data_IF_725117585691
#
_entry.id   IF_725117585691
#
_cell.length_a   1.000
_cell.length_b   1.000
_cell.length_c   1.000
_cell.angle_alpha   90.00
_cell.angle_beta   90.00
_cell.angle_gamma   90.00
#
_symmetry.space_group_name_H-M   'P 1'
#
loop_
_entity.id
_entity.type
_entity.pdbx_description
1 polymer ?
#
# COMPACT_ATOMS: atom_id res chain seq x y z
N UNK A 1 15.17 7.34 -0.58
CA UNK A 1 13.92 8.03 -0.07
C UNK A 1 13.96 9.37 0.55
N UNK A 2 12.90 10.00 0.24
CA UNK A 2 12.43 11.54 0.79
C UNK A 2 11.41 11.57 1.25
N UNK A 3 11.15 12.02 2.56
CA UNK A 3 10.11 12.23 3.41
C UNK A 3 9.24 13.76 3.36
N UNK A 4 8.55 14.34 3.31
CA UNK A 4 8.00 15.45 2.99
C UNK A 4 6.66 15.86 3.52
N UNK A 5 6.14 16.56 4.75
CA UNK A 5 4.90 16.89 4.88
C UNK A 5 4.21 17.70 3.52
N UNK A 6 2.91 17.20 3.26
CA UNK A 6 2.35 18.17 2.63
C UNK A 6 0.76 18.17 3.21
N UNK A 7 0.07 19.54 2.57
CA UNK A 7 -1.01 20.20 2.36
C UNK A 7 -2.11 19.02 2.20
N UNK A 8 -2.66 17.61 3.38
CA UNK A 8 -4.13 17.28 3.16
C UNK A 8 -5.03 18.08 1.84
N UNK A 9 -5.09 19.54 2.12
CA UNK A 9 -5.80 19.73 1.31
C UNK A 9 -5.84 20.18 -0.43
N UNK A 10 -4.53 19.96 -0.67
CA UNK A 10 -3.85 19.89 -2.36
C UNK A 10 -3.93 18.70 -2.30
N UNK A 11 -4.80 17.40 -1.81
CA UNK A 11 -4.93 16.16 -2.71
C UNK A 11 -6.25 15.78 -2.17
N UNK A 12 -6.75 14.58 -3.33
CA UNK A 12 -8.08 14.04 -2.61
C UNK A 12 -8.26 13.23 -1.54
N UNK A 13 -7.59 13.43 -1.04
CA UNK A 13 -7.81 12.89 0.44
C UNK A 13 -8.18 13.81 2.04
N UNK A 14 -8.01 15.01 1.51
CA UNK A 14 -8.91 16.07 2.11
C UNK A 14 -10.12 15.91 3.27
N UNK A 15 -11.03 15.23 2.75
CA UNK A 15 -11.85 14.82 4.00
C UNK A 15 -11.83 13.66 4.52
N UNK A 16 -11.16 12.75 4.02
CA UNK A 16 -10.40 11.54 4.41
C UNK A 16 -9.79 11.46 5.29
N UNK A 17 -8.58 12.40 5.17
CA UNK A 17 -7.77 13.07 6.65
C UNK A 17 -8.29 13.96 7.47
N UNK A 18 -9.42 14.84 7.56
CA UNK A 18 -10.27 15.53 8.54
C UNK A 18 -10.63 14.79 9.15
N UNK A 19 -11.72 13.53 8.44
CA UNK A 19 -12.35 12.79 9.36
C UNK A 19 -11.75 11.44 9.85
N UNK A 20 -10.63 10.81 9.42
CA UNK A 20 -9.90 9.98 9.78
C UNK A 20 -8.88 9.92 11.14
N UNK A 21 -8.55 11.43 11.13
CA UNK A 21 -7.08 11.50 11.78
C UNK A 21 -7.49 11.89 13.41
N UNK A 22 -9.10 11.76 13.98
CA UNK A 22 -9.20 12.03 15.21
C UNK A 22 -10.41 10.71 15.23
N UNK A 23 -9.96 9.97 14.79
CA UNK A 23 -10.72 8.55 14.79
C UNK A 23 -9.81 7.30 15.70
N UNK A 24 -10.95 6.46 16.83
CA UNK A 24 -10.19 5.84 17.98
C UNK A 24 -8.80 4.82 16.76
N UNK A 25 -9.70 4.58 15.90
CA UNK A 25 -8.65 3.21 15.21
C UNK A 25 -9.18 3.30 13.79
N UNK A 26 -8.58 4.26 13.06
CA UNK A 26 -8.93 4.58 11.33
C UNK A 26 -8.40 3.74 10.37
N UNK A 27 -8.41 2.14 10.90
CA UNK A 27 -7.80 1.18 10.04
C UNK A 27 -8.69 0.53 9.37
N UNK A 28 -9.29 -0.49 8.66
CA UNK A 28 -10.33 -1.63 8.16
C UNK A 28 -9.33 -2.51 7.39
N UNK A 29 -9.16 -4.22 7.67
CA UNK A 29 -8.55 -4.80 7.10
C UNK A 29 -9.79 -5.51 6.09
N UNK A 30 -9.42 -5.81 4.79
CA UNK A 30 -10.39 -6.74 4.12
C UNK A 30 -9.38 -8.00 3.64
N UNK A 31 -10.30 -9.19 3.51
CA UNK A 31 -9.90 -10.17 3.20
C UNK A 31 -10.08 -10.71 1.70
N UNK A 32 -9.07 -11.52 0.76
CA UNK A 32 -9.63 -11.78 -0.61
C UNK A 32 -8.59 -12.84 -0.39
N UNK A 33 -9.70 -14.14 -1.02
CA UNK A 33 -8.88 -15.44 -1.80
C UNK A 33 -8.26 -15.18 -3.28
N UNK A 34 -6.89 -15.62 -3.52
CA UNK A 34 -6.62 -15.28 -5.05
C UNK A 34 -6.02 -16.98 -5.17
N UNK A 35 -6.15 -17.21 -6.21
CA UNK A 35 -5.84 -18.05 -6.80
C UNK A 35 -4.00 -17.73 -7.64
N UNK A 36 -3.24 -18.66 -6.67
CA UNK A 36 -2.03 -18.67 -6.61
C UNK A 36 -1.26 -19.98 -7.35
N UNK A 37 -2.11 -21.14 -8.26
CA UNK A 37 -1.06 -21.74 -9.17
C UNK A 37 -0.82 -21.00 -10.57
N UNK A 38 -1.22 -20.00 -11.05
CA UNK A 38 0.05 -19.33 -11.70
C UNK A 38 1.87 -19.51 -11.56
N UNK A 39 1.86 -18.76 -9.83
CA UNK A 39 2.70 -18.85 -9.66
C UNK A 39 3.55 -20.05 -9.17
N UNK A 40 2.91 -20.44 -8.27
CA UNK A 40 3.27 -22.03 -8.51
C UNK A 40 4.00 -22.20 -9.36
N UNK A 41 3.39 -22.61 -10.50
CA UNK A 41 3.91 -23.19 -11.95
C UNK A 41 5.26 -22.48 -12.01
N UNK A 42 5.15 -21.50 -12.08
CA UNK A 42 6.49 -20.04 -12.43
C UNK A 42 7.37 -20.61 -11.31
N UNK A 43 6.54 -21.10 -10.02
CA UNK A 43 8.12 -21.59 -8.90
C UNK A 43 8.91 -22.63 -9.39
N UNK A 44 7.99 -23.66 -10.05
CA UNK A 44 8.39 -25.13 -10.28
C UNK A 44 9.31 -24.98 -11.62
N UNK A 45 8.97 -24.29 -12.66
CA UNK A 45 9.18 -23.99 -13.96
C UNK A 45 11.04 -22.79 -13.81
N UNK A 46 10.42 -22.19 -12.66
CA UNK A 46 12.22 -21.22 -12.83
C UNK A 46 12.98 -21.83 -11.78
N UNK A 47 12.27 -22.72 -10.76
CA UNK A 47 13.27 -22.38 -9.65
C UNK A 47 13.40 -21.51 -8.41
N UNK A 48 12.29 -20.75 -8.67
CA UNK A 48 12.17 -19.40 -7.83
C UNK A 48 11.30 -19.34 -6.69
N UNK A 49 11.29 -19.59 -5.52
CA UNK A 49 10.67 -19.48 -4.27
C UNK A 49 9.48 -18.77 -4.47
N UNK A 50 8.63 -19.01 -3.72
CA UNK A 50 6.76 -18.83 -3.81
C UNK A 50 6.63 -17.36 -3.78
N UNK A 51 7.21 -17.21 -2.09
CA UNK A 51 6.95 -16.12 -1.75
C UNK A 51 8.07 -14.84 -2.05
N UNK A 52 9.30 -15.26 -2.66
CA UNK A 52 9.47 -14.23 -3.85
C UNK A 52 8.55 -13.95 -4.82
N UNK A 53 8.13 -14.54 -5.55
CA UNK A 53 7.33 -14.70 -6.64
C UNK A 53 6.37 -13.18 -5.89
N UNK A 54 5.37 -14.27 -4.88
CA UNK A 54 4.45 -13.26 -4.44
C UNK A 54 4.77 -12.03 -3.91
N UNK A 55 5.78 -11.50 -3.24
CA UNK A 55 6.52 -10.21 -3.15
C UNK A 55 6.47 -9.78 -4.05
N UNK A 56 6.85 -9.79 -5.29
CA UNK A 56 7.32 -9.29 -6.35
C UNK A 56 5.92 -8.74 -6.78
N UNK A 57 4.71 -9.74 -7.03
CA UNK A 57 3.45 -9.40 -7.61
C UNK A 57 2.88 -8.22 -6.60
N UNK A 58 2.87 -8.47 -5.08
CA UNK A 58 2.44 -7.21 -4.31
C UNK A 58 3.15 -5.90 -4.80
N UNK A 59 4.52 -6.17 -4.35
CA UNK A 59 5.33 -4.77 -4.79
C UNK A 59 5.59 -3.97 -6.31
N UNK A 60 4.96 -4.99 -7.28
CA UNK A 60 4.30 -4.66 -9.10
C UNK A 60 2.81 -3.90 -8.98
N UNK A 61 1.99 -4.41 -7.99
CA UNK A 61 0.81 -3.68 -7.89
C UNK A 61 0.62 -2.58 -6.80
N UNK A 62 1.29 -2.76 -6.12
CA UNK A 62 1.35 -1.35 -5.07
C UNK A 62 1.93 -0.32 -5.49
N UNK A 63 3.14 -0.62 -6.42
CA UNK A 63 3.88 0.79 -6.78
C UNK A 63 3.42 1.37 -7.94
N UNK A 64 2.24 1.50 -8.60
CA UNK A 64 1.17 2.17 -9.00
C UNK A 64 -0.05 2.75 -8.26
N UNK A 65 0.04 2.48 -6.95
CA UNK A 65 -1.10 3.13 -6.69
C UNK A 65 -0.12 4.30 -5.18
N UNK A 66 -0.52 5.82 -6.07
CA UNK A 66 0.21 6.82 -5.34
C UNK A 66 -0.37 6.80 -4.30
N UNK A 67 -1.62 6.50 -3.63
CA UNK A 67 -2.11 6.35 -2.25
C UNK A 67 -1.43 5.55 -1.23
N UNK A 68 -0.62 4.64 -2.13
CA UNK A 68 0.46 3.81 -0.48
C UNK A 68 1.59 4.94 -0.56
N UNK A 69 2.03 5.70 -0.85
CA UNK A 69 2.94 6.74 -0.64
C UNK A 69 2.67 7.88 0.35
N UNK A 70 1.63 7.66 0.81
CA UNK A 70 0.88 8.76 1.71
C UNK A 70 0.58 8.01 2.86
N UNK A 71 0.75 8.81 3.66
CA UNK A 71 1.09 8.38 5.50
C UNK A 71 0.58 9.48 6.92
N UNK A 72 -0.41 9.00 7.13
CA UNK A 72 -0.33 10.07 8.40
C UNK A 72 0.03 9.70 9.56
N UNK A 73 1.09 10.66 9.55
CA UNK A 73 2.06 10.49 11.12
C UNK A 73 1.48 11.69 12.08
N UNK A 74 0.78 11.32 13.39
CA UNK A 74 0.53 12.81 14.34
C UNK A 74 -0.16 13.53 13.78
N UNK A 75 -0.45 14.82 13.32
CA UNK A 75 -1.24 15.55 12.74
C UNK A 75 -1.26 15.73 11.53
N UNK A 76 -0.35 15.11 10.63
CA UNK A 76 0.69 15.23 9.62
C UNK A 76 0.48 13.95 8.55
N UNK A 77 0.36 14.87 7.13
CA UNK A 77 0.29 14.33 6.08
C UNK A 77 1.67 13.84 5.14
N UNK A 78 2.47 12.75 5.52
CA UNK A 78 3.86 12.63 4.75
C UNK A 78 3.38 12.01 3.38
N UNK A 79 4.08 12.85 2.43
CA UNK A 79 4.44 11.73 1.33
C UNK A 79 5.86 11.07 1.17
N UNK A 80 6.12 9.96 1.01
CA UNK A 80 7.28 8.87 0.32
C UNK A 80 7.54 8.85 -0.85
N UNK A 81 8.84 9.38 -1.60
CA UNK A 81 9.19 9.56 -2.24
C UNK A 81 10.42 8.70 -2.72
#
# INVERSE_FOLDING_TARGET
MSVREIDPQETTRASAFELWMKAPNPMVTFFKTYDVMPLINKSRSAGLKFNMLLDYCIGKAASTIKEFYTLPVGDKLMLIR
#
